data_IF_272060347405
#
_entry.id   IF_272060347405
#
_cell.length_a   1.000
_cell.length_b   1.000
_cell.length_c   1.000
_cell.angle_alpha   90.00
_cell.angle_beta   90.00
_cell.angle_gamma   90.00
#
_symmetry.space_group_name_H-M   'P 1'
#
loop_
_entity.id
_entity.type
_entity.pdbx_description
1 polymer ?
#
# COMPACT_ATOMS: atom_id res chain seq x y z
N UNK A 1 -4.71 3.24 20.35
CA UNK A 1 -3.13 3.25 20.08
C UNK A 1 -3.38 3.74 18.03
N UNK A 2 -2.41 4.55 18.05
CA UNK A 2 -2.39 5.07 16.24
C UNK A 2 -2.01 3.39 15.15
N UNK A 3 -2.90 3.36 14.34
CA UNK A 3 -2.25 2.71 13.15
C UNK A 3 -1.12 2.99 12.10
N UNK A 4 -0.34 2.42 12.38
CA UNK A 4 0.54 2.31 10.93
C UNK A 4 0.10 2.08 9.79
N UNK A 5 0.44 2.59 8.84
CA UNK A 5 0.48 2.33 6.93
C UNK A 5 1.71 2.72 6.59
N UNK A 6 2.17 1.78 5.68
CA UNK A 6 3.15 1.79 4.76
C UNK A 6 2.79 2.15 3.77
N UNK A 7 3.17 3.54 2.81
CA UNK A 7 2.83 3.82 1.84
C UNK A 7 3.81 3.84 0.83
N UNK A 8 3.67 3.24 -0.58
CA UNK A 8 4.85 3.05 -1.23
C UNK A 8 4.41 3.70 -2.39
N UNK A 9 4.98 4.49 -2.82
CA UNK A 9 4.72 5.46 -4.14
C UNK A 9 6.12 6.29 -4.94
N UNK A 10 6.21 5.86 -6.13
CA UNK A 10 7.19 6.96 -6.68
C UNK A 10 6.83 8.28 -6.81
N UNK A 11 5.65 8.28 -7.33
CA UNK A 11 5.52 9.90 -7.33
C UNK A 11 5.54 10.98 -6.01
N UNK A 12 6.25 11.48 -5.83
CA UNK A 12 6.28 12.34 -4.63
C UNK A 12 5.27 12.81 -4.08
N UNK A 13 4.50 13.85 -5.33
CA UNK A 13 3.03 13.99 -5.44
C UNK A 13 1.97 13.65 -4.26
N UNK A 14 2.14 12.55 -4.69
CA UNK A 14 0.78 11.47 -4.62
C UNK A 14 1.14 10.77 -3.07
N UNK A 15 2.49 10.19 -3.06
CA UNK A 15 2.61 10.09 -2.18
C UNK A 15 2.95 10.75 -0.76
N UNK A 16 3.43 11.96 -0.99
CA UNK A 16 3.10 13.02 -0.15
C UNK A 16 1.51 13.39 0.76
N UNK A 17 0.57 13.54 -0.99
CA UNK A 17 -0.82 14.09 -0.46
C UNK A 17 -1.42 12.53 0.31
N UNK A 18 -1.13 10.98 0.03
CA UNK A 18 -1.20 10.16 0.79
C UNK A 18 -0.94 10.12 2.11
N UNK A 19 0.16 10.12 2.29
CA UNK A 19 0.54 10.74 3.87
C UNK A 19 0.12 11.76 4.63
N UNK A 20 -0.19 12.86 3.79
CA UNK A 20 -0.71 14.13 5.07
C UNK A 20 -2.03 13.79 4.81
N UNK A 21 -2.84 12.90 4.18
CA UNK A 21 -4.40 12.80 4.47
C UNK A 21 -4.38 11.84 5.18
N UNK A 22 -3.68 10.64 5.58
CA UNK A 22 -3.63 9.60 6.50
C UNK A 22 -3.21 9.99 7.66
N UNK A 23 -1.91 11.02 7.83
CA UNK A 23 -1.46 11.61 9.34
C UNK A 23 -2.49 12.29 9.74
N UNK A 24 -3.54 13.33 9.14
CA UNK A 24 -4.52 14.01 9.09
C UNK A 24 -5.37 13.48 9.86
N UNK A 25 -5.74 12.13 9.36
CA UNK A 25 -6.79 11.19 10.33
C UNK A 25 -6.55 10.36 11.45
N UNK A 26 -5.16 10.51 11.67
CA UNK A 26 -4.40 10.11 13.20
C UNK A 26 -3.62 8.87 12.53
N UNK A 27 -3.19 8.11 11.69
CA UNK A 27 -2.48 7.27 11.41
C UNK A 27 -1.41 7.30 11.31
N UNK A 28 -0.23 6.90 11.60
CA UNK A 28 1.48 6.92 11.26
C UNK A 28 1.28 6.21 9.96
N UNK A 29 2.13 7.31 9.26
CA UNK A 29 2.54 6.46 8.24
C UNK A 29 4.07 6.78 7.84
N UNK A 30 4.59 5.28 7.49
CA UNK A 30 5.95 5.21 6.95
C UNK A 30 6.14 5.02 5.08
N UNK A 31 6.89 5.97 4.51
CA UNK A 31 6.96 6.42 3.22
C UNK A 31 7.71 5.85 2.79
N UNK A 32 7.58 5.29 1.36
CA UNK A 32 8.43 4.87 0.65
C UNK A 32 8.57 4.78 -1.03
N UNK A 33 10.01 5.26 -1.09
CA UNK A 33 9.70 5.69 -3.03
C UNK A 33 9.18 4.45 -4.08
N UNK A 34 10.02 3.78 -3.69
CA UNK A 34 9.83 2.00 -4.82
C UNK A 34 9.56 1.08 -3.91
N UNK A 35 9.54 -0.02 -4.59
CA UNK A 35 9.04 -1.67 -3.73
C UNK A 35 10.28 -1.72 -2.93
N UNK A 36 11.82 -1.92 -3.38
CA UNK A 36 12.98 -1.78 -3.11
C UNK A 36 13.13 -1.56 -1.72
N UNK A 37 12.68 -0.13 -1.63
CA UNK A 37 13.22 0.75 -0.49
C UNK A 37 11.08 0.39 0.58
N UNK A 38 10.40 -0.12 -0.25
CA UNK A 38 8.91 -0.45 0.52
C UNK A 38 9.42 -1.79 1.51
N UNK A 39 10.17 -2.80 0.84
CA UNK A 39 9.96 -4.04 1.05
C UNK A 39 11.69 -4.04 2.30
N UNK A 40 12.36 -2.82 2.34
CA UNK A 40 13.70 -3.21 3.21
C UNK A 40 12.28 -2.15 4.59
N UNK A 41 11.79 -1.11 4.47
CA UNK A 41 11.08 -0.84 5.38
C UNK A 41 9.81 -1.59 6.13
N UNK A 42 9.40 -2.35 5.09
CA UNK A 42 8.49 -3.50 5.91
C UNK A 42 9.07 -4.40 6.78
N UNK A 43 10.33 -4.73 6.38
CA UNK A 43 11.01 -5.86 7.62
C UNK A 43 11.18 -5.01 8.56
N UNK A 44 12.14 -3.89 8.13
CA UNK A 44 12.36 -2.86 9.13
C UNK A 44 11.53 -2.61 10.47
N UNK A 45 10.31 -2.61 10.25
CA UNK A 45 8.82 -2.26 10.94
C UNK A 45 7.78 -3.16 11.23
N UNK A 46 8.00 -4.97 10.71
CA UNK A 46 6.94 -5.19 10.63
C UNK A 46 6.01 -5.42 11.42
N UNK A 47 6.69 -4.98 12.96
CA UNK A 47 6.08 -5.66 13.85
C UNK A 47 4.58 -4.42 14.08
N UNK A 48 4.92 -3.48 13.52
CA UNK A 48 3.85 -2.37 13.69
C UNK A 48 3.32 -2.02 12.44
N UNK A 49 3.72 -2.66 10.93
CA UNK A 49 2.42 -1.93 9.88
C UNK A 49 1.61 -3.06 10.10
N UNK A 50 -0.36 -2.35 9.92
CA UNK A 50 -1.15 -2.64 9.95
C UNK A 50 -1.59 -2.65 8.61
N UNK A 51 -1.33 -1.61 7.71
CA UNK A 51 -1.41 -1.89 6.40
C UNK A 51 -0.44 -1.56 5.40
N UNK A 52 -0.17 -1.98 4.09
CA UNK A 52 0.82 -1.82 3.31
C UNK A 52 -0.21 -1.42 2.01
N UNK A 53 -0.43 0.41 2.11
CA UNK A 53 -0.78 0.71 0.44
C UNK A 53 0.49 0.50 -0.59
N UNK A 54 0.45 0.08 -1.84
CA UNK A 54 1.48 0.36 -2.81
C UNK A 54 0.70 0.49 -4.00
N UNK A 55 1.57 1.44 -5.29
CA UNK A 55 1.68 1.72 -6.50
C UNK A 55 2.22 0.66 -7.42
N UNK A 56 1.48 0.12 -8.37
CA UNK A 56 1.95 -0.56 -9.39
C UNK A 56 2.93 -0.06 -9.81
N UNK A 57 3.09 0.90 -10.91
CA UNK A 57 3.74 1.18 -11.52
C UNK A 57 5.27 1.93 -11.14
N UNK A 58 6.32 1.21 -10.42
CA UNK A 58 7.61 1.78 -10.12
C UNK A 58 8.92 0.93 -10.29
N UNK A 59 9.79 1.75 -10.42
CA UNK A 59 11.02 1.67 -10.96
C UNK A 59 11.68 0.36 -9.92
N UNK A 60 12.69 -0.27 -10.31
CA UNK A 60 13.34 -1.48 -9.17
C UNK A 60 12.32 -2.37 -8.80
N UNK A 61 11.25 -2.46 -8.34
CA UNK A 61 10.23 -3.26 -7.90
C UNK A 61 8.93 -2.73 -7.84
N UNK A 62 8.03 -3.36 -8.99
CA UNK A 62 6.73 -2.92 -8.87
C UNK A 62 5.78 -3.53 -7.63
N UNK A 63 4.33 -3.03 -7.80
CA UNK A 63 3.51 -3.44 -6.58
C UNK A 63 3.36 -5.06 -6.63
N UNK A 64 2.97 -5.68 -7.79
CA UNK A 64 2.69 -7.09 -7.90
C UNK A 64 4.08 -7.48 -7.33
N UNK A 65 5.12 -7.30 -7.39
CA UNK A 65 6.25 -8.00 -7.26
C UNK A 65 6.56 -8.09 -5.75
N UNK A 66 6.25 -6.39 -4.89
CA UNK A 66 6.65 -6.02 -4.16
C UNK A 66 5.33 -6.88 -2.64
N UNK A 67 4.07 -7.04 -3.11
CA UNK A 67 3.01 -7.89 -2.63
C UNK A 67 3.33 -9.69 -2.32
N UNK A 68 3.84 -10.05 -3.82
CA UNK A 68 3.97 -11.37 -3.86
C UNK A 68 5.42 -11.89 -2.71
N UNK A 69 6.28 -10.60 -2.71
CA UNK A 69 7.30 -10.86 -1.81
C UNK A 69 7.46 -10.89 -0.43
N UNK A 70 6.12 -9.81 -0.14
CA UNK A 70 5.62 -9.54 1.20
C UNK A 70 4.90 -11.11 1.58
N UNK A 71 3.82 -11.20 0.88
CA UNK A 71 3.12 -12.30 1.25
C UNK A 71 3.80 -13.63 1.68
N UNK A 72 4.84 -13.42 1.06
CA UNK A 72 5.71 -15.06 1.28
C UNK A 72 6.92 -14.74 2.78
N UNK A 73 6.70 -13.39 3.60
CA UNK A 73 7.07 -13.32 4.64
C UNK A 73 6.05 -13.95 5.81
N UNK A 74 6.41 -14.48 6.76
CA UNK A 74 5.43 -15.48 7.68
C UNK A 74 4.53 -13.94 8.26
N UNK A 75 5.80 -12.67 8.79
CA UNK A 75 4.81 -11.65 9.54
C UNK A 75 3.97 -10.81 8.26
N UNK A 76 3.71 -11.08 7.40
CA UNK A 76 2.64 -10.14 6.30
C UNK A 76 1.64 -10.66 6.07
N UNK A 77 1.64 -12.24 6.75
CA UNK A 77 1.04 -13.38 5.35
C UNK A 77 -0.73 -13.15 6.25
N UNK A 78 -1.04 -11.89 7.47
CA UNK A 78 -2.26 -11.43 7.24
C UNK A 78 -2.51 -9.81 6.89
N UNK A 79 -1.56 -9.48 6.82
CA UNK A 79 -1.43 -7.71 6.71
C UNK A 79 -2.00 -7.52 5.55
N UNK A 80 -3.59 -6.37 5.84
CA UNK A 80 -4.08 -5.92 4.11
C UNK A 80 -2.94 -5.30 3.80
N UNK A 81 -3.18 -5.28 2.25
CA UNK A 81 -2.15 -4.87 1.02
C UNK A 81 -3.08 -4.13 0.63
N UNK A 82 -3.59 -3.19 -0.27
CA UNK A 82 -4.10 -1.97 -0.98
C UNK A 82 -3.25 -1.95 -2.11
N UNK A 83 -3.71 -2.41 -3.53
CA UNK A 83 -2.87 -1.48 -4.19
C UNK A 83 -3.83 -0.62 -4.96
N UNK A 84 -2.41 0.81 -5.61
CA UNK A 84 -2.96 1.78 -5.47
C UNK A 84 -2.59 2.00 -7.20
N UNK A 85 -3.83 2.40 -8.45
CA UNK A 85 -3.35 2.08 -9.87
C UNK A 85 -4.14 2.56 -10.56
N UNK A 86 -3.79 3.39 -11.54
CA UNK A 86 -4.14 3.84 -13.13
C UNK A 86 -4.61 2.80 -13.78
N UNK A 87 -4.93 1.68 -13.61
CA UNK A 87 -5.41 0.10 -14.12
C UNK A 87 -6.62 -0.54 -13.99
N UNK A 88 -7.86 0.02 -14.12
CA UNK A 88 -8.62 -0.99 -13.68
C UNK A 88 -9.61 -1.78 -14.34
N UNK A 89 -8.35 -2.54 -15.49
CA UNK A 89 -8.81 -3.64 -16.52
C UNK A 89 -8.90 -4.91 -15.13
N UNK A 90 -9.99 -6.01 -15.83
CA UNK A 90 -10.43 -7.36 -14.97
C UNK A 90 -8.61 -8.09 -15.06
N UNK A 91 -7.66 -7.74 -16.35
CA UNK A 91 -6.81 -9.27 -15.86
C UNK A 91 -5.64 -7.88 -14.87
N UNK A 92 -5.63 -7.01 -14.86
CA UNK A 92 -4.67 -6.20 -13.52
C UNK A 92 -5.40 -6.98 -12.26
N UNK A 93 -6.70 -6.67 -11.87
CA UNK A 93 -7.84 -7.48 -10.58
C UNK A 93 -7.49 -8.72 -10.61
N UNK A 94 -7.32 -9.50 -11.47
CA UNK A 94 -6.94 -10.67 -11.28
C UNK A 94 -5.20 -10.94 -10.86
N UNK A 95 -4.65 -10.29 -11.76
CA UNK A 95 -3.07 -10.85 -11.14
C UNK A 95 -2.82 -10.16 -9.76
N UNK A 96 -3.09 -8.60 -8.85
CA UNK A 96 -3.68 -8.46 -8.36
C UNK A 96 -3.87 -8.91 -6.69
N UNK A 97 -5.08 -9.78 -7.11
CA UNK A 97 -5.72 -10.86 -6.56
C UNK A 97 -4.97 -12.24 -5.95
N UNK A 98 -4.05 -12.62 -7.47
CA UNK A 98 -3.27 -13.31 -7.37
C UNK A 98 -2.05 -13.96 -6.68
N UNK A 99 -1.68 -12.28 -6.87
CA UNK A 99 -0.47 -11.80 -5.95
C UNK A 99 -0.41 -12.05 -4.42
N UNK A 100 -1.97 -11.60 -3.98
CA UNK A 100 -1.99 -11.85 -2.63
C UNK A 100 -2.44 -10.46 -2.13
N UNK A 101 -2.65 -9.45 -2.86
CA UNK A 101 -3.65 -8.52 -2.91
C UNK A 101 -4.97 -8.50 -1.54
N UNK A 102 -5.04 -7.13 -0.77
CA UNK A 102 -6.24 -7.69 -0.43
C UNK A 102 -7.42 -6.70 -1.03
N UNK A 103 -7.31 -5.51 -1.62
CA UNK A 103 -7.88 -5.03 -2.44
C UNK A 103 -7.09 -3.58 -3.51
N UNK A 104 -7.86 -3.01 -4.14
CA UNK A 104 -7.19 -1.92 -5.07
C UNK A 104 -8.00 -0.38 -4.99
N UNK A 105 -7.25 0.55 -5.20
CA UNK A 105 -7.96 1.94 -5.41
C UNK A 105 -7.52 2.36 -6.80
N UNK A 106 -8.48 2.53 -7.37
CA UNK A 106 -7.93 2.98 -9.03
C UNK A 106 -7.86 4.75 -8.80
N UNK A 107 -6.82 5.36 -9.77
CA UNK A 107 -6.47 6.41 -9.46
C UNK A 107 -6.77 7.28 -10.76
N UNK A 108 -7.30 8.09 -10.79
CA UNK A 108 -6.77 9.47 -9.68
C UNK A 108 -7.73 8.85 -8.32
N UNK A 109 -7.59 8.91 -7.20
CA UNK A 109 -8.82 9.22 -6.25
C UNK A 109 -8.73 10.14 -5.26
N UNK A 110 -10.16 10.65 -4.96
CA UNK A 110 -9.72 11.80 -3.65
C UNK A 110 -9.76 11.57 -2.42
N UNK A 111 -8.92 12.33 -1.60
CA UNK A 111 -8.78 12.12 -0.17
C UNK A 111 -9.74 11.25 1.02
N UNK A 112 -11.16 11.52 0.09
CA UNK A 112 -12.32 11.16 1.01
C UNK A 112 -12.43 9.67 0.89
N UNK A 113 -11.92 8.89 -0.87
CA UNK A 113 -12.12 7.30 -0.93
C UNK A 113 -10.80 6.75 -0.02
N UNK A 114 -9.69 7.22 -0.33
CA UNK A 114 -8.85 6.93 0.05
C UNK A 114 -9.50 6.59 1.84
N UNK A 115 -9.28 7.78 2.36
CA UNK A 115 -10.07 7.16 3.93
C UNK A 115 -11.12 6.42 3.97
N UNK A 116 -11.96 6.40 3.17
CA UNK A 116 -13.37 5.65 3.45
C UNK A 116 -12.54 3.95 3.40
N UNK A 117 -12.21 3.64 2.39
CA UNK A 117 -11.11 2.15 1.60
C UNK A 117 -10.37 1.76 3.09
N UNK A 118 -9.23 2.78 3.60
CA UNK A 118 -8.70 2.43 4.85
C UNK A 118 -9.75 2.21 6.27
N UNK A 119 -10.73 2.96 6.10
CA UNK A 119 -11.36 2.78 7.86
C UNK A 119 -11.99 1.23 7.55
N UNK A 120 -12.43 0.98 6.14
CA UNK A 120 -13.24 -0.22 5.92
C UNK A 120 -11.89 -1.45 6.49
N UNK A 121 -10.98 -1.53 5.81
CA UNK A 121 -9.81 -2.41 5.74
C UNK A 121 -9.36 -2.33 7.33
N UNK A 122 -8.40 -1.36 8.22
CA UNK A 122 -8.47 -1.67 9.31
C UNK A 122 -8.78 -0.55 10.29
N UNK A 123 -10.21 -0.23 10.16
CA UNK A 123 -10.75 1.17 11.28
C UNK A 123 -10.39 2.22 11.27
#
# INVERSE_FOLDING_TARGET
MAKTILAVDDSTSIRQMVAFTLKSAGYIVIEAADGVEGLAKAKANAHVINLVLTDQNMPNMDGLTLIKTLRSLPEFSATPILMLTTESSDAMKMQGKAAGATGWLVKPFDPHKLLEVVKKVIG
#
